data_IF_152925142963
#
_entry.id   IF_152925142963
#
_cell.length_a   1.000
_cell.length_b   1.000
_cell.length_c   1.000
_cell.angle_alpha   90.00
_cell.angle_beta   90.00
_cell.angle_gamma   90.00
#
_symmetry.space_group_name_H-M   'P 1'
#
loop_
_entity.id
_entity.type
_entity.pdbx_description
1 polymer ?
#
# COMPACT_ATOMS: atom_id res chain seq x y z
N UNK A 1 3.43 35.07 -7.13
CA UNK A 1 2.74 34.20 -6.75
C UNK A 1 1.90 33.48 -7.26
N UNK A 2 2.81 32.33 -7.69
CA UNK A 2 2.03 31.16 -8.61
C UNK A 2 2.34 29.95 -8.47
N UNK A 3 3.49 29.64 -8.40
CA UNK A 3 3.66 27.94 -8.30
C UNK A 3 3.09 27.15 -7.26
N UNK A 4 2.49 27.73 -6.39
CA UNK A 4 2.03 26.97 -5.39
C UNK A 4 0.58 26.29 -6.03
N UNK A 5 -0.12 26.77 -6.66
CA UNK A 5 -1.36 26.29 -7.28
C UNK A 5 -1.50 24.99 -8.10
N UNK A 6 -0.12 24.76 -8.93
CA UNK A 6 0.50 23.68 -9.20
C UNK A 6 0.60 22.18 -8.93
N UNK A 7 1.33 22.86 -7.67
CA UNK A 7 1.67 21.02 -7.00
C UNK A 7 0.23 20.61 -6.15
N UNK A 8 -0.28 21.74 -5.72
CA UNK A 8 -1.84 21.38 -5.03
C UNK A 8 -2.18 20.51 -6.16
N UNK A 9 -2.89 21.26 -7.04
CA UNK A 9 -3.63 20.28 -8.14
C UNK A 9 -2.90 19.37 -8.80
N UNK A 10 -1.99 19.28 -8.65
CA UNK A 10 -1.09 17.86 -9.34
C UNK A 10 -1.26 16.71 -8.21
N UNK A 11 -1.45 16.98 -6.42
CA UNK A 11 -1.74 16.25 -5.48
C UNK A 11 -3.30 15.87 -5.52
N UNK A 12 -4.40 16.91 -5.57
CA UNK A 12 -5.61 16.71 -5.73
C UNK A 12 -6.20 15.41 -7.05
N UNK A 13 -5.88 16.01 -7.95
CA UNK A 13 -5.59 14.89 -9.07
C UNK A 13 -4.92 13.40 -8.83
N UNK A 14 -4.17 13.39 -8.38
CA UNK A 14 -3.52 12.41 -7.74
C UNK A 14 -4.45 11.39 -7.34
N UNK A 15 -4.75 11.99 -5.67
CA UNK A 15 -6.01 11.87 -4.90
C UNK A 15 -7.62 10.93 -5.54
N UNK A 16 -7.44 11.91 -6.58
CA UNK A 16 -8.67 11.47 -7.29
C UNK A 16 -8.85 10.13 -7.92
N UNK A 17 -7.72 10.21 -8.40
CA UNK A 17 -7.13 8.90 -9.68
C UNK A 17 -7.04 7.89 -8.76
N UNK A 18 -6.66 7.98 -7.01
CA UNK A 18 -6.35 6.71 -6.55
C UNK A 18 -7.93 6.43 -6.05
N UNK A 19 -8.56 7.18 -5.86
CA UNK A 19 -9.93 7.11 -5.19
C UNK A 19 -11.04 5.87 -6.05
N UNK A 20 -10.88 6.69 -7.36
CA UNK A 20 -11.31 6.34 -8.80
C UNK A 20 -10.65 4.67 -9.25
N UNK A 21 -9.83 4.45 -8.61
CA UNK A 21 -9.26 2.88 -8.71
C UNK A 21 -9.51 2.31 -7.34
N UNK A 22 -9.51 2.67 -6.57
CA UNK A 22 -10.63 2.23 -5.25
C UNK A 22 -12.27 1.97 -5.64
N UNK A 23 -12.69 3.19 -6.31
CA UNK A 23 -13.92 2.66 -6.20
C UNK A 23 -14.57 1.72 -6.92
N UNK A 24 -13.09 1.07 -7.97
CA UNK A 24 -13.35 -0.21 -8.80
C UNK A 24 -13.60 -1.79 -7.62
N UNK A 25 -12.78 -1.30 -6.53
CA UNK A 25 -13.06 -2.61 -5.76
C UNK A 25 -13.90 -2.73 -4.26
N UNK A 26 -14.56 -1.70 -4.63
CA UNK A 26 -15.48 -1.17 -3.27
C UNK A 26 -16.52 -2.57 -2.87
N UNK A 27 -16.88 -2.90 -2.12
CA UNK A 27 -17.49 -4.39 -1.32
C UNK A 27 -16.51 -5.08 -1.57
N UNK A 28 -15.77 -5.18 -1.96
CA UNK A 28 -14.75 -6.55 -2.17
C UNK A 28 -14.56 -6.87 -1.06
N UNK A 29 -14.03 -8.61 -0.81
CA UNK A 29 -13.43 -8.65 0.25
C UNK A 29 -11.60 -8.69 -0.24
N UNK A 30 -11.32 -7.59 -0.02
CA UNK A 30 -10.04 -7.59 -0.42
C UNK A 30 -9.77 -6.05 0.57
N UNK A 31 -7.94 -5.99 0.73
CA UNK A 31 -6.97 -4.75 1.26
C UNK A 31 -6.75 -4.11 -0.39
N UNK A 32 -6.77 -2.71 -0.30
CA UNK A 32 -5.90 -2.24 -1.06
C UNK A 32 -4.55 -1.09 -0.62
N UNK A 33 -3.71 -1.15 -1.44
CA UNK A 33 -2.65 -0.41 -1.11
C UNK A 33 -2.13 0.77 -2.26
N UNK A 34 -1.41 1.51 -1.78
CA UNK A 34 -0.90 2.64 -3.07
C UNK A 34 0.50 2.78 -2.98
N UNK A 35 1.12 2.07 -4.04
CA UNK A 35 2.66 2.59 -4.58
C UNK A 35 2.51 3.49 -5.53
N UNK A 36 3.48 4.74 -5.51
CA UNK A 36 3.14 6.21 -6.34
C UNK A 36 1.85 6.57 -6.23
N UNK A 37 1.28 6.31 -7.63
CA UNK A 37 -0.03 6.85 -7.91
C UNK A 37 -1.06 4.95 -8.31
N UNK A 38 -0.74 3.99 -8.22
CA UNK A 38 -1.24 3.22 -8.46
C UNK A 38 -1.70 2.11 -7.48
N UNK A 39 -3.60 1.72 -7.26
CA UNK A 39 -3.85 1.08 -6.27
C UNK A 39 -3.09 -0.22 -6.88
N UNK A 40 -2.94 -1.40 -5.60
CA UNK A 40 -2.80 -2.66 -5.67
C UNK A 40 -4.20 -3.51 -5.03
N UNK A 41 -4.62 -4.54 -5.12
CA UNK A 41 -5.36 -5.05 -4.20
C UNK A 41 -4.83 -6.51 -3.92
N UNK A 42 -5.28 -6.64 -2.70
CA UNK A 42 -4.74 -8.06 -2.22
C UNK A 42 -6.10 -8.80 -1.78
N UNK A 43 -5.79 -10.10 -1.76
CA UNK A 43 -6.96 -10.80 -1.65
C UNK A 43 -6.63 -11.82 -2.05
N UNK A 44 -7.84 -12.92 -1.92
CA UNK A 44 -7.74 -14.47 -2.38
C UNK A 44 -8.14 -14.30 -4.22
N UNK A 45 -9.16 -13.30 -4.36
CA UNK A 45 -9.13 -13.07 -6.00
C UNK A 45 -8.48 -12.05 -6.84
N UNK A 46 -7.49 -11.30 -6.16
CA UNK A 46 -6.55 -10.76 -6.78
C UNK A 46 -5.06 -10.64 -6.84
N UNK A 47 -4.95 -9.41 -7.42
CA UNK A 47 -3.61 -9.90 -8.10
C UNK A 47 -2.46 -9.96 -6.76
N UNK A 48 -2.46 -9.79 -5.89
CA UNK A 48 -1.89 -10.33 -4.57
C UNK A 48 -2.84 -10.81 -3.53
N UNK A 49 -2.47 -12.58 -3.70
CA UNK A 49 -3.22 -13.02 -2.63
C UNK A 49 -2.73 -12.85 -1.22
N UNK A 50 -2.07 -12.60 -0.35
CA UNK A 50 -2.09 -12.43 0.73
C UNK A 50 -0.97 -11.20 1.08
N UNK A 51 -0.72 -10.17 1.94
CA UNK A 51 0.40 -9.03 2.34
C UNK A 51 1.55 -8.98 1.87
N UNK A 52 1.83 -10.50 2.52
CA UNK A 52 3.26 -11.61 2.16
C UNK A 52 3.44 -11.13 0.73
N UNK A 53 2.65 -11.61 0.14
CA UNK A 53 2.84 -11.32 -1.30
C UNK A 53 3.48 -10.40 -2.42
N UNK A 54 2.52 -9.53 -1.41
CA UNK A 54 2.59 -8.24 -1.94
C UNK A 54 4.08 -7.48 -1.51
N UNK A 55 4.40 -7.86 -0.04
CA UNK A 55 6.01 -7.04 0.16
C UNK A 55 6.82 -8.00 -0.44
N UNK A 56 6.55 -9.29 -0.41
CA UNK A 56 7.80 -9.52 -1.28
C UNK A 56 7.59 -9.24 -2.85
N UNK A 57 7.49 -8.47 -3.85
CA UNK A 57 7.11 -8.47 -4.50
C UNK A 57 7.73 -7.04 -4.93
N UNK A 58 7.75 -6.43 -3.91
CA UNK A 58 8.03 -4.65 -3.71
C UNK A 58 9.07 -4.68 -3.04
N UNK A 59 10.01 -6.23 -2.32
CA UNK A 59 11.34 -6.32 -2.00
C UNK A 59 11.86 -6.63 -3.28
N UNK A 60 11.82 -7.28 -3.60
CA UNK A 60 12.16 -8.07 -5.77
C UNK A 60 12.72 -6.63 -6.28
N UNK A 61 11.33 -5.60 -6.34
CA UNK A 61 11.46 -4.91 -7.40
C UNK A 61 12.24 -3.08 -6.67
N UNK A 62 12.56 -3.03 -5.62
CA UNK A 62 12.93 -1.98 -5.28
C UNK A 62 12.94 -2.18 -3.46
N UNK A 63 13.57 -2.61 -2.86
CA UNK A 63 13.74 -2.63 -1.49
C UNK A 63 15.08 -1.71 -0.66
N UNK A 64 15.38 -0.91 -1.38
CA UNK A 64 15.82 0.72 -0.26
C UNK A 64 14.62 2.04 -0.57
N UNK A 65 13.44 1.41 -1.71
CA UNK A 65 12.25 2.21 -1.69
C UNK A 65 11.35 1.83 -0.63
N UNK A 66 11.36 0.44 -0.89
CA UNK A 66 10.63 -0.22 0.48
C UNK A 66 10.88 -0.13 2.05
N UNK A 67 12.33 -0.18 2.50
CA UNK A 67 12.54 0.45 3.65
C UNK A 67 12.51 1.65 3.78
N UNK A 68 12.57 2.87 2.73
CA UNK A 68 12.26 3.96 3.22
C UNK A 68 10.84 4.30 3.22
N UNK A 69 9.85 3.74 2.64
CA UNK A 69 8.43 3.89 2.44
C UNK A 69 7.95 3.26 4.12
N UNK A 70 8.45 2.13 4.08
CA UNK A 70 7.93 1.06 5.96
C UNK A 70 9.09 2.30 6.66
N UNK A 71 9.61 3.04 6.78
CA UNK A 71 10.48 3.89 7.63
C UNK A 71 11.41 3.11 8.74
N UNK A 72 12.43 2.19 7.96
CA UNK A 72 12.62 1.10 8.66
C UNK A 72 13.98 2.02 9.16
N UNK A 73 14.73 1.91 9.56
CA UNK A 73 16.33 2.23 10.14
C UNK A 73 17.74 1.97 8.93
N UNK A 74 17.37 0.58 8.71
CA UNK A 74 18.49 -0.27 8.03
C UNK A 74 17.78 -1.53 7.62
N UNK A 75 18.22 -2.04 7.02
CA UNK A 75 18.31 -4.02 5.80
C UNK A 75 17.82 -4.81 7.02
N UNK A 76 18.67 -5.09 8.06
CA UNK A 76 18.86 -5.84 9.00
C UNK A 76 17.56 -5.85 9.65
N UNK A 77 16.89 -4.45 10.06
CA UNK A 77 15.61 -4.70 11.20
C UNK A 77 14.77 -4.34 10.28
N UNK A 78 14.78 -4.26 8.92
CA UNK A 78 13.34 -4.56 8.09
C UNK A 78 13.40 -6.34 7.90
N UNK A 79 14.49 -6.79 7.41
CA UNK A 79 14.18 -8.22 7.66
C UNK A 79 14.17 -9.08 8.86
N UNK A 80 14.06 -8.62 9.76
CA UNK A 80 13.94 -8.90 11.10
C UNK A 80 12.82 -8.66 11.82
N UNK A 81 12.29 -7.43 11.36
CA UNK A 81 10.32 -7.09 10.96
C UNK A 81 9.73 -8.36 10.16
N UNK A 82 10.46 -8.41 8.78
CA UNK A 82 9.53 -9.51 8.16
C UNK A 82 9.70 -10.63 8.67
N UNK A 83 10.67 -11.20 9.16
CA UNK A 83 11.16 -12.33 9.45
C UNK A 83 10.28 -13.21 10.92
N UNK A 84 10.31 -12.00 11.64
CA UNK A 84 9.13 -12.40 12.91
C UNK A 84 7.68 -12.31 13.01
N UNK A 85 7.30 -11.55 11.70
CA UNK A 85 5.87 -11.40 11.67
C UNK A 85 5.34 -12.10 10.25
N UNK A 86 6.41 -12.62 9.01
CA UNK A 86 5.81 -13.03 8.12
C UNK A 86 4.49 -14.24 8.17
N UNK A 87 4.05 -14.91 9.16
CA UNK A 87 2.73 -15.78 9.41
C UNK A 87 1.90 -15.08 10.10
N UNK A 88 2.35 -13.55 10.62
CA UNK A 88 1.08 -12.83 10.97
C UNK A 88 0.43 -12.02 9.85
N UNK A 89 -0.69 -12.25 9.70
CA UNK A 89 -1.48 -11.24 8.65
C UNK A 89 -2.00 -10.20 9.15
N UNK A 90 -2.70 -10.27 10.55
CA UNK A 90 -2.84 -8.87 10.82
C UNK A 90 -1.71 -8.09 10.97
N UNK A 91 -0.64 -8.10 11.55
CA UNK A 91 0.31 -7.18 11.46
C UNK A 91 0.63 -6.55 10.30
N UNK A 92 0.70 -7.68 9.45
CA UNK A 92 1.07 -7.42 7.78
C UNK A 92 0.22 -6.10 7.26
N UNK A 93 -1.10 -6.39 7.65
CA UNK A 93 -1.87 -5.89 6.92
C UNK A 93 -2.19 -4.23 7.65
N UNK A 94 -1.85 -4.67 9.16
CA UNK A 94 -1.48 -3.31 9.57
C UNK A 94 -0.31 -2.27 9.58
N UNK A 95 0.74 -2.93 9.11
CA UNK A 95 2.02 -2.09 8.29
C UNK A 95 1.54 -1.91 6.53
N UNK A 96 1.00 -2.19 6.06
CA UNK A 96 0.36 -2.16 4.73
C UNK A 96 -0.41 -0.75 4.72
N UNK A 97 -1.55 -0.72 6.39
CA UNK A 97 -2.40 0.18 6.62
C UNK A 97 -1.31 1.45 6.85
N UNK A 98 -0.37 1.43 7.75
CA UNK A 98 0.04 2.67 7.86
C UNK A 98 1.33 3.31 7.03
N UNK A 99 1.73 1.87 6.30
CA UNK A 99 2.99 2.93 5.27
C UNK A 99 2.74 2.51 4.29
N UNK A 100 1.20 1.98 3.43
CA UNK A 100 1.36 1.92 1.87
C UNK A 100 -0.16 2.47 1.70
N UNK A 101 -0.84 3.14 2.94
CA UNK A 101 -1.74 3.71 2.92
C UNK A 101 -3.44 2.60 2.29
N UNK A 102 -3.12 1.11 3.18
CA UNK A 102 -4.08 0.32 3.08
C UNK A 102 -5.46 0.67 3.64
N UNK A 103 -6.07 0.15 2.81
CA UNK A 103 -7.60 0.35 2.67
C UNK A 103 -8.30 -1.29 2.27
N UNK A 104 -9.06 -1.24 4.02
CA UNK A 104 -9.94 -2.47 3.61
C UNK A 104 -11.17 -2.29 2.44
N UNK A 105 -11.66 -2.44 1.24
CA UNK A 105 -12.84 -2.16 0.68
C UNK A 105 -13.85 -3.15 0.75
N UNK A 106 -14.23 -4.07 2.07
CA UNK A 106 -15.56 -4.38 2.46
C UNK A 106 -16.54 -3.49 2.54
N UNK A 107 -16.15 -2.34 3.09
CA UNK A 107 -16.74 -1.20 3.90
C UNK A 107 -16.88 -0.10 3.03
N UNK A 108 -15.81 -0.12 1.70
CA UNK A 108 -15.78 1.09 1.41
C UNK A 108 -16.95 1.93 0.94
N UNK A 109 -17.07 3.26 1.22
CA UNK A 109 -18.14 3.74 0.66
C UNK A 109 -19.69 3.76 1.11
N UNK A 110 -19.80 2.91 2.06
CA UNK A 110 -21.29 2.39 3.09
C UNK A 110 -21.10 3.43 4.47
#
# INVERSE_FOLDING_TARGET
MEAKQGKELAKELNYQKIEKQRDFYAGWDCLTVVVGNTVHAIGQNCEYRTPLDFIEEQLADDADKFMVKGQFTDAKDMYQYLFENCDNREELTSFLEDYFDGMEMADYGR
#
